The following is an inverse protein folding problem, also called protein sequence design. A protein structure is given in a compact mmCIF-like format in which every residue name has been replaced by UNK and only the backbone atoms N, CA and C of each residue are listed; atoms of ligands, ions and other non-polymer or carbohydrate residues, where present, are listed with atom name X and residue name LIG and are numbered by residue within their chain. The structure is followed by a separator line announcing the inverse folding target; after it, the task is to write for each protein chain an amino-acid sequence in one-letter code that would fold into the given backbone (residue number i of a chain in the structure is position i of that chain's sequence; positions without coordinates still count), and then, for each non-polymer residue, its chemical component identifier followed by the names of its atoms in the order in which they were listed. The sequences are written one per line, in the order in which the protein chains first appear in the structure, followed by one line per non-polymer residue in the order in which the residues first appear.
data_IF_392682010537
#
_entry.id   IF_392682010537
#
_cell.length_a   1.000
_cell.length_b   1.000
_cell.length_c   1.000
_cell.angle_alpha   90.00
_cell.angle_beta   90.00
_cell.angle_gamma   90.00
#
_symmetry.space_group_name_H-M   'P 1'
#
loop_
_entity.id
_entity.type
_entity.pdbx_description
1 polymer ?
#
# COMPACT_ATOMS: atom_id res chain seq x y z
N UNK A 1 15.96 -1.91 2.72
CA UNK A 1 15.96 -3.55 3.05
C UNK A 1 14.68 -4.10 2.63
N UNK A 2 13.72 -3.30 3.58
CA UNK A 2 12.32 -3.80 3.40
C UNK A 2 11.98 -3.69 2.20
N UNK A 3 12.30 -2.60 1.67
CA UNK A 3 10.79 -2.50 -0.17
C UNK A 3 10.96 -3.58 -0.56
N UNK A 4 12.50 -4.44 -1.20
CA UNK A 4 12.43 -5.71 -1.97
C UNK A 4 11.59 -7.04 -1.57
N UNK A 5 11.40 -6.86 -0.20
CA UNK A 5 10.47 -7.66 0.06
C UNK A 5 8.82 -7.51 -0.41
N UNK A 6 8.41 -6.55 -0.61
CA UNK A 6 6.99 -6.41 -0.15
C UNK A 6 6.62 -6.02 -1.71
N UNK A 7 7.35 -6.31 -2.59
CA UNK A 7 7.35 -6.21 -4.52
C UNK A 7 7.27 -7.71 -4.63
N UNK A 8 8.14 -8.53 -4.05
CA UNK A 8 8.36 -9.49 -4.57
C UNK A 8 7.14 -10.69 -4.22
N UNK A 9 6.50 -10.53 -3.22
CA UNK A 9 5.32 -11.33 -2.01
C UNK A 9 4.09 -10.59 -2.69
N UNK A 10 3.88 -10.07 -3.50
CA UNK A 10 2.56 -8.98 -4.26
C UNK A 10 2.21 -9.77 -5.33
N UNK A 11 3.28 -10.63 -5.70
CA UNK A 11 2.43 -11.05 -7.55
C UNK A 11 1.61 -12.46 -7.02
N UNK A 12 -0.04 -11.98 -7.37
CA UNK A 12 -0.80 -13.40 -7.15
C UNK A 12 -0.82 -13.60 -9.11
N UNK A 13 -1.34 -14.84 -8.89
CA UNK A 13 -1.62 -15.34 -10.52
C UNK A 13 -1.49 -14.69 -11.86
N UNK A 14 -0.43 -15.17 -12.65
CA UNK A 14 -0.26 -14.79 -13.80
C UNK A 14 -1.03 -16.01 -14.59
N UNK A 15 -1.70 -16.39 -14.51
CA UNK A 15 -2.72 -17.41 -15.84
C UNK A 15 -2.71 -16.94 -16.73
N UNK A 16 -1.70 -16.76 -17.74
CA UNK A 16 -1.29 -16.41 -19.41
C UNK A 16 -2.07 -15.22 -19.43
N UNK A 17 -0.75 -14.35 -19.83
CA UNK A 17 -0.35 -12.96 -19.89
C UNK A 17 0.55 -13.32 -21.64
N UNK A 18 -0.28 -12.85 -22.29
CA UNK A 18 0.83 -12.50 -23.33
C UNK A 18 1.54 -11.12 -23.55
N UNK A 19 2.69 -11.56 -22.77
CA UNK A 19 3.81 -10.15 -22.79
C UNK A 19 3.41 -8.88 -23.44
N UNK A 20 2.99 -7.48 -22.70
CA UNK A 20 2.82 -6.27 -23.21
C UNK A 20 4.20 -5.45 -23.06
N UNK A 21 4.43 -5.21 -23.74
CA UNK A 21 5.80 -4.27 -23.89
C UNK A 21 6.62 -3.53 -22.35
N UNK A 22 5.15 -2.91 -21.80
CA UNK A 22 5.29 -1.89 -20.92
C UNK A 22 5.67 -3.22 -19.57
N UNK A 23 5.33 -4.03 -19.38
CA UNK A 23 5.78 -5.18 -18.56
C UNK A 23 7.04 -5.78 -18.17
N UNK A 24 7.65 -5.53 -19.36
CA UNK A 24 9.22 -5.71 -19.13
C UNK A 24 10.17 -4.80 -18.29
N UNK A 25 9.37 -3.26 -18.37
CA UNK A 25 10.06 -2.61 -17.62
C UNK A 25 9.82 -2.48 -16.02
N UNK A 26 8.25 -2.93 -15.68
CA UNK A 26 8.26 -2.66 -14.55
C UNK A 26 9.48 -4.25 -13.94
N UNK A 27 8.97 -5.15 -14.23
CA UNK A 27 9.88 -6.05 -13.83
C UNK A 27 11.15 -6.18 -13.74
N UNK A 28 12.02 -5.22 -14.36
CA UNK A 28 13.70 -4.62 -14.69
C UNK A 28 13.53 -4.13 -13.18
N UNK A 29 12.43 -3.17 -12.76
CA UNK A 29 12.52 -1.96 -11.36
C UNK A 29 12.67 -3.22 -10.16
N UNK A 30 11.76 -4.21 -10.40
CA UNK A 30 11.43 -4.73 -9.56
C UNK A 30 13.34 -5.82 -9.18
N UNK A 31 13.60 -6.51 -10.15
CA UNK A 31 14.95 -7.13 -10.42
C UNK A 31 15.94 -6.64 -9.78
N UNK A 32 16.58 -4.86 -9.81
CA UNK A 32 17.31 -4.40 -9.92
C UNK A 32 18.59 -4.65 -8.90
N UNK A 33 18.21 -5.61 -7.54
CA UNK A 33 19.32 -5.03 -6.71
C UNK A 33 19.56 -6.83 -6.19
N UNK A 34 18.04 -8.21 -6.82
CA UNK A 34 18.96 -9.37 -6.59
C UNK A 34 19.73 -10.22 -6.93
N UNK A 35 20.73 -10.06 -6.72
CA UNK A 35 22.11 -11.20 -6.76
C UNK A 35 21.30 -12.22 -6.55
N UNK A 36 20.34 -12.93 -7.49
CA UNK A 36 20.34 -14.68 -7.10
C UNK A 36 20.99 -15.62 -7.25
N UNK A 37 22.05 -15.89 -6.81
CA UNK A 37 22.92 -16.66 -6.67
C UNK A 37 22.44 -17.77 -6.16
N UNK A 38 21.59 -18.82 -6.56
CA UNK A 38 21.35 -20.29 -5.94
C UNK A 38 20.03 -20.65 -5.67
N UNK A 39 18.79 -20.15 -6.64
CA UNK A 39 17.68 -20.84 -6.87
C UNK A 39 17.22 -21.24 -7.89
N UNK A 40 16.98 -22.58 -8.43
CA UNK A 40 16.64 -23.50 -8.83
C UNK A 40 15.63 -23.01 -9.54
N UNK A 41 15.72 -22.25 -10.90
CA UNK A 41 14.84 -21.70 -11.73
C UNK A 41 14.26 -23.33 -12.52
N UNK A 42 12.65 -22.83 -11.94
CA UNK A 42 11.89 -23.52 -13.18
C UNK A 42 11.24 -22.11 -13.79
N UNK A 43 11.09 -22.15 -15.15
CA UNK A 43 10.80 -21.86 -16.06
C UNK A 43 9.17 -20.92 -16.04
N UNK A 44 9.67 -19.21 -16.65
CA UNK A 44 8.43 -19.34 -17.17
C UNK A 44 8.70 -17.30 -18.02
N UNK A 45 9.72 -16.63 -17.29
CA UNK A 45 9.57 -15.47 -17.86
C UNK A 45 11.21 -15.33 -18.11
N UNK A 46 11.42 -15.02 -19.64
CA UNK A 46 12.73 -14.05 -20.15
C UNK A 46 12.96 -12.84 -19.59
N UNK A 47 13.80 -12.42 -19.29
CA UNK A 47 14.12 -10.65 -19.14
C UNK A 47 15.68 -10.56 -19.46
N UNK A 48 16.23 -9.55 -20.32
CA UNK A 48 17.43 -8.79 -20.89
C UNK A 48 17.69 -8.16 -19.44
N UNK A 49 18.76 -8.32 -19.11
CA UNK A 49 19.16 -7.24 -17.87
C UNK A 49 20.57 -7.10 -18.00
N UNK A 50 20.90 -5.81 -18.34
CA UNK A 50 22.36 -5.64 -18.64
C UNK A 50 22.60 -6.53 -19.95
N UNK A 51 24.10 -7.09 -20.04
CA UNK A 51 24.36 -8.46 -21.04
C UNK A 51 23.62 -9.79 -21.12
N UNK A 52 23.08 -9.70 -20.05
CA UNK A 52 22.68 -11.24 -19.69
C UNK A 52 21.46 -11.47 -20.12
N UNK A 53 20.63 -12.86 -20.58
CA UNK A 53 19.11 -13.34 -20.13
C UNK A 53 19.29 -13.88 -18.79
N UNK A 54 17.65 -13.55 -17.94
CA UNK A 54 17.74 -14.17 -17.09
C UNK A 54 16.39 -14.46 -17.20
N UNK A 55 16.29 -16.14 -16.24
CA UNK A 55 14.98 -16.33 -15.88
C UNK A 55 14.82 -15.87 -14.34
N UNK A 56 13.43 -15.47 -14.27
CA UNK A 56 13.06 -15.09 -12.92
C UNK A 56 11.95 -16.16 -12.40
N UNK A 57 12.22 -17.19 -11.84
CA UNK A 57 10.97 -17.75 -10.87
C UNK A 57 9.97 -17.08 -9.85
N UNK A 58 9.35 -16.16 -10.21
CA UNK A 58 8.40 -14.98 -9.50
C UNK A 58 7.86 -15.50 -7.98
N UNK A 59 7.44 -17.03 -7.78
CA UNK A 59 6.84 -17.47 -7.08
C UNK A 59 8.01 -17.68 -5.85
N UNK A 60 9.22 -18.51 -6.75
CA UNK A 60 10.20 -18.98 -5.35
C UNK A 60 10.87 -18.17 -4.86
N UNK A 61 11.12 -16.51 -5.60
CA UNK A 61 11.29 -15.15 -5.41
C UNK A 61 10.51 -14.51 -3.92
N UNK A 62 9.14 -14.58 -4.53
CA UNK A 62 7.98 -14.18 -3.21
C UNK A 62 8.14 -15.02 -1.97
N UNK A 63 8.40 -16.49 -2.31
CA UNK A 63 8.66 -17.62 -1.09
C UNK A 63 9.74 -17.04 -0.33
N UNK A 64 11.09 -16.85 -0.60
CA UNK A 64 11.97 -16.33 -0.02
C UNK A 64 11.62 -14.99 0.82
N UNK A 65 11.24 -14.31 -0.49
CA UNK A 65 10.85 -12.61 0.25
C UNK A 65 10.04 -12.71 1.39
N UNK A 66 8.99 -13.80 1.92
CA UNK A 66 7.98 -13.38 2.41
C UNK A 66 8.80 -14.62 3.82
N UNK A 67 9.29 -15.76 3.02
CA UNK A 67 10.28 -16.20 4.94
C UNK A 67 11.53 -15.72 5.43
N UNK A 68 12.10 -14.74 4.41
CA UNK A 68 12.66 -13.97 4.90
C UNK A 68 12.41 -12.87 6.02
N UNK A 69 10.96 -12.13 6.00
CA UNK A 69 9.67 -11.33 6.57
C UNK A 69 9.53 -11.93 7.81
N UNK A 70 9.29 -13.15 7.54
CA UNK A 70 8.61 -13.79 8.84
C UNK A 70 9.90 -14.33 9.73
N UNK A 71 11.02 -15.16 9.77
CA UNK A 71 12.35 -15.41 9.87
C UNK A 71 13.02 -14.32 10.70
N UNK A 72 12.88 -13.41 10.30
CA UNK A 72 13.66 -11.63 10.72
C UNK A 72 12.73 -10.67 11.41
N UNK A 73 11.39 -10.92 11.74
CA UNK A 73 10.87 -9.61 12.01
C UNK A 73 9.54 -10.21 12.92
N UNK A 74 8.84 -11.54 12.28
CA UNK A 74 7.94 -11.92 13.42
C UNK A 74 8.34 -12.42 15.03
N UNK A 75 7.95 -11.79 16.02
CA UNK A 75 8.30 -12.21 16.95
C UNK A 75 6.64 -13.43 17.58
N UNK A 76 7.07 -14.26 18.10
CA UNK A 76 6.26 -15.60 18.21
C UNK A 76 5.66 -15.85 19.33
N UNK A 77 5.97 -15.30 20.46
CA UNK A 77 6.01 -15.11 21.90
C UNK A 77 4.84 -13.16 21.59
N UNK A 78 5.12 -12.54 21.21
CA UNK A 78 4.33 -11.27 21.06
C UNK A 78 3.11 -11.02 19.83
N UNK A 79 3.57 -11.72 18.80
CA UNK A 79 2.36 -11.88 17.97
C UNK A 79 2.30 -10.95 16.81
N UNK A 80 3.38 -10.03 16.68
CA UNK A 80 3.54 -8.24 15.90
C UNK A 80 4.74 -8.87 15.24
N UNK A 81 5.52 -7.82 13.95
CA UNK A 81 6.58 -7.68 13.81
C UNK A 81 7.54 -6.80 13.99
N UNK A 82 8.48 -7.02 14.37
CA UNK A 82 9.25 -6.22 15.32
C UNK A 82 9.69 -5.32 13.77
N UNK A 83 9.93 -3.83 14.30
CA UNK A 83 10.30 -2.51 13.18
C UNK A 83 11.93 -3.03 12.70
N UNK A 84 13.00 -3.19 13.93
CA UNK A 84 13.82 -4.19 13.22
C UNK A 84 14.31 -5.39 13.88
N UNK A 85 15.08 -6.20 12.93
CA UNK A 85 15.60 -7.46 13.29
C UNK A 85 16.71 -7.93 14.41
N UNK A 86 16.80 -6.30 14.79
CA UNK A 86 18.13 -6.59 16.47
C UNK A 86 16.83 -5.96 17.03
N UNK A 87 15.99 -5.80 17.36
CA UNK A 87 15.03 -5.04 17.98
C UNK A 87 14.11 -6.63 19.01
N UNK A 88 14.51 -7.61 19.11
CA UNK A 88 13.19 -8.64 19.29
C UNK A 88 12.85 -8.03 21.17
N UNK A 89 14.13 -7.90 21.68
CA UNK A 89 14.16 -7.32 23.30
C UNK A 89 13.65 -6.27 23.73
N UNK A 90 13.95 -5.39 22.91
CA UNK A 90 13.39 -3.75 23.15
C UNK A 90 12.79 -3.23 21.42
N UNK A 91 11.70 -3.91 21.19
CA UNK A 91 10.99 -2.85 20.14
C UNK A 91 10.50 -1.87 20.36
N UNK A 92 10.44 -0.74 19.54
CA UNK A 92 9.45 0.44 20.12
C UNK A 92 7.82 -0.11 20.26
N UNK A 93 7.57 1.11 20.96
CA UNK A 93 6.10 0.51 21.27
C UNK A 93 5.02 1.63 20.00
N UNK A 94 5.92 2.10 19.18
CA UNK A 94 5.13 2.87 18.02
C UNK A 94 5.39 2.83 16.78
N UNK A 95 5.82 1.01 16.22
CA UNK A 95 5.71 0.83 14.92
C UNK A 95 4.43 0.15 14.22
N UNK A 96 3.08 1.14 14.43
CA UNK A 96 1.39 0.45 14.68
C UNK A 96 1.50 0.41 12.62
N UNK A 97 2.16 1.62 11.95
CA UNK A 97 1.40 1.40 10.60
C UNK A 97 2.43 0.34 9.37
N UNK A 98 3.32 -0.12 10.03
CA UNK A 98 4.38 -0.91 8.89
C UNK A 98 3.62 -2.61 9.57
N UNK A 99 2.85 -2.65 10.50
CA UNK A 99 2.03 -3.67 11.18
C UNK A 99 1.17 -4.29 9.83
N UNK A 100 -0.03 -3.26 8.99
CA UNK A 100 -0.39 -3.57 7.97
C UNK A 100 -0.27 -4.09 6.99
N UNK A 101 1.48 -3.20 6.75
CA UNK A 101 2.14 -3.84 5.32
C UNK A 101 3.27 -5.19 5.33
N UNK A 102 3.37 -5.36 6.37
CA UNK A 102 3.86 -6.91 6.95
C UNK A 102 2.58 -8.20 6.43
N UNK A 103 1.29 -8.03 7.40
CA UNK A 103 0.57 -8.39 7.32
C UNK A 103 -0.19 -8.73 6.01
N UNK A 104 -0.10 -7.66 5.08
CA UNK A 104 -0.54 -7.74 3.87
C UNK A 104 0.47 -8.54 3.07
N UNK A 105 1.73 -8.85 3.07
CA UNK A 105 2.50 -10.07 2.33
C UNK A 105 2.21 -11.10 2.91
N UNK A 106 2.02 -11.83 4.49
CA UNK A 106 0.97 -12.20 4.52
C UNK A 106 0.11 -13.16 4.17
N UNK A 107 -0.88 -12.85 3.61
CA UNK A 107 -2.22 -12.79 3.18
C UNK A 107 -1.89 -12.91 1.44
N UNK A 108 -1.23 -11.91 1.01
CA UNK A 108 -0.36 -12.46 -0.20
C UNK A 108 0.58 -13.91 -0.65
N UNK A 109 0.71 -14.01 0.60
CA UNK A 109 1.87 -15.23 0.41
C UNK A 109 0.35 -16.70 0.90
N UNK A 110 -0.48 -16.25 1.51
CA UNK A 110 -1.58 -17.16 1.49
C UNK A 110 -2.67 -17.17 0.35
N UNK A 111 -2.72 -16.42 -0.38
CA UNK A 111 -3.86 -16.40 -1.24
C UNK A 111 -2.56 -17.33 -2.46
N UNK A 112 -1.50 -17.10 -2.88
CA UNK A 112 -0.50 -17.43 -3.73
C UNK A 112 -0.48 -18.91 -3.43
N UNK A 113 -0.53 -19.74 -2.07
CA UNK A 113 0.27 -20.94 -1.71
C UNK A 113 -0.68 -22.29 -1.05
N UNK A 114 -1.92 -21.51 -1.03
CA UNK A 114 -2.76 -22.06 0.19
C UNK A 114 -2.32 -22.44 1.83
N UNK A 115 -1.37 -22.05 1.94
CA UNK A 115 0.03 -22.86 3.32
C UNK A 115 -0.70 -22.38 4.25
N UNK A 116 -1.72 -22.89 5.11
CA UNK A 116 -1.91 -22.56 6.57
C UNK A 116 -1.44 -21.89 7.54
N UNK A 117 0.07 -22.47 7.55
CA UNK A 117 0.99 -21.26 8.88
C UNK A 117 1.20 -19.82 8.21
N UNK A 118 0.21 -19.34 7.15
CA UNK A 118 0.35 -18.14 7.19
C UNK A 118 -1.10 -17.72 7.40
N UNK A 119 -2.38 -18.26 7.08
CA UNK A 119 -3.38 -18.03 7.91
C UNK A 119 -3.55 -18.35 9.29
N UNK A 120 -2.58 -19.37 10.10
CA UNK A 120 -3.06 -19.22 11.43
C UNK A 120 -2.18 -18.03 12.18
N UNK A 121 -1.73 -17.18 11.20
CA UNK A 121 -1.24 -15.95 12.15
C UNK A 121 -1.62 -14.81 11.89
N UNK A 122 -3.18 -14.72 11.11
CA UNK A 122 -3.96 -13.71 11.20
C UNK A 122 -4.73 -13.53 12.77
N UNK A 123 -5.21 -14.59 12.77
CA UNK A 123 -5.50 -14.16 14.52
C UNK A 123 -4.49 -14.23 15.57
N UNK A 124 -3.62 -14.36 15.60
CA UNK A 124 -2.46 -13.85 16.34
C UNK A 124 -1.76 -12.37 16.27
N UNK A 125 -1.85 -12.15 14.73
CA UNK A 125 -1.52 -10.99 14.67
C UNK A 125 -2.30 -9.79 15.28
N UNK A 126 -3.82 -10.15 14.93
CA UNK A 126 -4.81 -9.47 15.10
C UNK A 126 -5.29 -8.86 16.55
N UNK A 127 -4.36 -9.41 17.44
CA UNK A 127 -4.54 -9.05 19.05
C UNK A 127 -3.17 -8.69 19.26
N UNK A 128 -1.66 -8.90 18.41
CA UNK A 128 -0.84 -9.20 18.83
C UNK A 128 -0.31 -7.18 18.51
N UNK A 129 -0.88 -6.75 17.31
CA UNK A 129 -0.81 -5.34 16.91
C UNK A 129 -1.25 -4.18 18.03
N UNK A 130 -1.95 -4.57 18.49
CA UNK A 130 -2.62 -3.25 19.77
C UNK A 130 -0.99 -3.46 20.76
N UNK A 131 -0.33 -3.82 20.39
CA UNK A 131 0.94 -3.67 21.66
C UNK A 131 1.50 -2.59 21.07
N UNK A 132 1.52 -2.66 19.85
CA UNK A 132 2.29 -1.11 18.71
C UNK A 132 1.73 -0.17 18.27
N UNK A 133 0.07 0.13 18.83
CA UNK A 133 -0.32 0.78 18.72
C UNK A 133 -0.02 1.51 20.39
N UNK A 134 0.66 3.42 20.23
CA UNK A 134 0.88 3.70 21.22
C UNK A 134 0.06 5.18 22.06
N UNK A 135 -1.12 4.86 21.14
CA UNK A 135 -1.98 5.68 21.28
C UNK A 135 -3.38 4.71 21.93
N UNK A 136 -3.64 3.62 21.89
CA UNK A 136 -5.19 2.81 22.30
C UNK A 136 -4.11 1.38 22.31
N UNK A 137 -3.40 1.20 23.48
CA UNK A 137 -3.08 -0.52 23.34
C UNK A 137 -4.07 -1.22 23.68
N UNK A 138 -5.58 -1.08 23.80
CA UNK A 138 -6.34 -2.12 24.37
C UNK A 138 -7.14 -2.00 22.33
N UNK A 139 -7.11 -0.90 21.45
CA UNK A 139 -7.35 -1.22 20.55
C UNK A 139 -7.27 -0.70 19.33
N UNK A 140 -7.17 -0.85 17.64
CA UNK A 140 -6.72 -0.23 16.92
C UNK A 140 -6.81 1.04 16.12
N UNK A 141 -7.48 2.23 17.39
CA UNK A 141 -7.80 3.54 16.72
C UNK A 141 -6.03 4.11 16.83
N UNK A 142 -5.65 5.21 16.47
CA UNK A 142 -4.55 5.85 16.15
C UNK A 142 -4.32 7.51 16.26
N UNK A 143 -3.73 8.05 16.97
CA UNK A 143 -3.97 9.18 16.67
C UNK A 143 -3.69 10.25 15.41
N UNK A 144 -2.49 9.47 14.54
CA UNK A 144 -2.32 9.30 13.55
C UNK A 144 -3.29 8.05 12.33
N UNK A 145 -4.07 9.48 11.86
CA UNK A 145 -5.22 8.98 11.38
C UNK A 145 -4.96 7.48 9.81
N UNK A 146 -3.72 8.43 9.44
CA UNK A 146 -3.30 7.49 8.45
C UNK A 146 -2.92 5.93 8.96
N UNK A 147 -2.03 6.06 10.15
CA UNK A 147 -2.06 4.47 10.64
C UNK A 147 -3.44 3.78 10.86
N UNK A 148 -4.28 4.33 11.07
CA UNK A 148 -5.46 3.67 11.55
C UNK A 148 -5.79 3.18 9.90
N UNK A 149 -5.99 4.10 9.06
CA UNK A 149 -6.27 3.94 7.58
C UNK A 149 -5.71 2.55 6.77
N UNK A 150 -4.46 2.32 7.33
CA UNK A 150 -3.51 1.15 6.92
C UNK A 150 -3.97 0.17 7.72
N UNK A 151 -3.95 0.14 9.01
CA UNK A 151 -4.69 -1.20 9.39
C UNK A 151 -5.98 -1.43 9.13
N UNK A 152 -6.89 -0.43 8.49
CA UNK A 152 -8.38 -0.49 7.91
C UNK A 152 -8.60 -1.42 6.87
N UNK A 153 -8.02 -1.23 6.10
CA UNK A 153 -7.18 -1.71 4.69
C UNK A 153 -6.56 -3.09 4.83
N UNK A 154 -5.81 -3.11 5.27
CA UNK A 154 -5.44 -5.11 5.79
C UNK A 154 -7.06 -5.50 6.48
N UNK A 155 -7.62 -5.44 7.54
CA UNK A 155 -8.38 -5.92 7.69
C UNK A 155 -9.36 -5.95 7.15
N UNK A 156 -9.64 -5.06 6.27
CA UNK A 156 -11.03 -5.45 4.87
C UNK A 156 -10.25 -6.64 4.18
N UNK A 157 -9.16 -6.55 4.02
CA UNK A 157 -8.29 -7.87 3.42
C UNK A 157 -8.51 -9.23 3.99
N UNK A 158 -8.09 -9.14 5.38
CA UNK A 158 -8.59 -10.79 6.20
C UNK A 158 -9.82 -11.15 6.33
N UNK A 159 -10.54 -9.97 6.03
CA UNK A 159 -11.91 -10.13 6.21
C UNK A 159 -12.52 -11.14 4.64
N UNK A 160 -11.76 -10.15 3.74
CA UNK A 160 -12.10 -11.15 2.16
C UNK A 160 -11.65 -11.97 2.13
N UNK A 161 -10.66 -13.07 2.95
CA UNK A 161 -10.12 -14.13 2.93
C UNK A 161 -10.68 -15.03 3.72
N UNK A 162 -11.08 -14.69 4.92
CA UNK A 162 -11.57 -15.52 6.26
C UNK A 162 -12.76 -15.56 6.25
N UNK A 163 -13.27 -14.06 5.64
CA UNK A 163 -14.65 -14.41 6.34
C UNK A 163 -15.55 -14.02 7.68
N UNK A 164 -14.49 -13.44 8.31
CA UNK A 164 -14.63 -13.92 9.43
C UNK A 164 -15.12 -11.99 10.29
N UNK A 165 -16.38 -11.98 10.79
CA UNK A 165 -16.87 -10.65 10.73
C UNK A 165 -16.35 -9.51 11.85
N UNK A 166 -15.21 -10.14 12.75
CA UNK A 166 -14.31 -9.19 13.42
C UNK A 166 -13.26 -8.35 13.05
N UNK A 167 -13.19 -8.68 11.19
CA UNK A 167 -12.14 -7.90 10.76
C UNK A 167 -12.83 -7.09 10.09
N UNK A 168 -14.10 -7.38 9.56
CA UNK A 168 -14.97 -5.81 9.03
C UNK A 168 -15.40 -5.04 9.67
N UNK A 169 -15.97 -5.67 10.91
CA UNK A 169 -15.98 -4.84 12.45
C UNK A 169 -15.41 -3.67 13.06
N UNK A 170 -14.07 -3.94 12.80
CA UNK A 170 -12.60 -3.13 13.02
C UNK A 170 -12.07 -2.38 12.19
N UNK A 171 -12.49 -2.84 10.68
CA UNK A 171 -12.33 -1.63 9.42
C UNK A 171 -13.45 -0.44 9.60
N UNK A 172 -14.70 -1.06 9.67
CA UNK A 172 -15.40 -0.22 9.58
C UNK A 172 -15.40 0.56 11.03
N UNK A 173 -15.14 0.13 12.24
CA UNK A 173 -14.84 1.27 13.16
C UNK A 173 -13.70 2.39 12.90
N UNK A 174 -12.82 1.53 12.42
CA UNK A 174 -11.36 2.58 11.77
C UNK A 174 -12.14 3.64 11.07
N UNK A 175 -12.84 3.25 10.24
CA UNK A 175 -13.60 4.67 9.05
C UNK A 175 -14.27 5.22 9.82
N UNK A 176 -15.01 4.65 10.87
CA UNK A 176 -15.73 6.09 11.27
C UNK A 176 -14.99 6.91 12.12
N UNK A 177 -13.83 6.66 12.63
CA UNK A 177 -12.50 7.15 13.36
C UNK A 177 -11.89 7.87 12.66
N UNK A 178 -11.54 7.59 11.73
CA UNK A 178 -11.20 8.14 10.31
C UNK A 178 -11.98 9.63 9.72
N UNK A 179 -13.60 9.19 9.63
CA UNK A 179 -14.01 9.93 9.38
C UNK A 179 -14.25 11.59 10.56
N UNK A 180 -13.97 11.25 11.52
CA UNK A 180 -13.55 12.25 12.86
C UNK A 180 -12.62 13.58 12.61
N UNK A 181 -11.54 12.91 11.32
CA UNK A 181 -10.49 14.06 11.17
C UNK A 181 -11.19 14.92 9.50
N UNK A 182 -12.35 14.73 9.31
CA UNK A 182 -12.58 15.46 8.21
C UNK A 182 -13.37 17.29 8.76
N UNK A 183 -13.07 17.99 8.28
CA UNK A 183 -13.48 19.63 9.06
C UNK A 183 -13.44 20.53 7.96
N UNK A 184 -13.60 21.60 8.29
CA UNK A 184 -13.82 22.52 6.81
C UNK A 184 -12.52 23.39 6.41
N UNK A 185 -11.36 23.04 7.72
CA UNK A 185 -10.28 23.92 7.61
C UNK A 185 -9.09 22.82 6.43
N UNK A 186 -8.69 24.14 5.79
CA UNK A 186 -8.07 24.03 3.93
C UNK A 186 -9.67 22.74 3.19
N UNK A 187 -10.72 24.00 2.79
CA UNK A 187 -11.74 23.17 2.36
C UNK A 187 -12.35 21.95 2.52
N UNK A 188 -11.55 21.29 3.34
CA UNK A 188 -12.26 19.96 3.69
C UNK A 188 -11.18 18.79 3.65
N UNK A 189 -11.24 17.73 3.42
CA UNK A 189 -9.97 16.16 3.73
C UNK A 189 -9.95 15.69 5.19
N UNK A 190 -9.08 14.81 5.36
CA UNK A 190 -8.91 13.90 6.44
C UNK A 190 -7.62 14.95 7.10
N UNK A 191 -7.58 14.90 7.98
CA UNK A 191 -5.98 15.73 9.04
C UNK A 191 -5.38 14.46 9.25
N UNK A 192 -4.21 14.53 9.36
CA UNK A 192 -2.91 13.74 9.49
C UNK A 192 -2.50 13.18 10.62
N UNK A 193 -2.92 14.52 11.98
CA UNK A 193 -2.94 13.87 12.97
C UNK A 193 -4.02 14.64 13.97
N UNK A 194 -4.35 13.78 15.46
CA UNK A 194 -5.69 14.13 15.57
C UNK A 194 -5.34 15.79 17.09
N UNK A 195 -4.04 15.29 17.26
CA UNK A 195 -3.55 16.17 18.02
C UNK A 195 -2.97 17.96 17.97
N UNK A 196 -2.91 18.05 16.32
CA UNK A 196 -2.42 18.82 15.73
C UNK A 196 -3.42 20.43 15.04
N UNK A 197 -4.43 20.27 15.92
CA UNK A 197 -5.57 20.70 15.82
C UNK A 197 -6.55 20.22 14.52
N UNK A 198 -6.39 19.62 14.02
CA UNK A 198 -6.89 18.83 12.36
C UNK A 198 -6.54 19.77 11.31
N UNK A 199 -5.29 20.39 11.20
CA UNK A 199 -4.91 21.28 10.00
C UNK A 199 -4.02 21.25 9.24
N UNK A 200 -3.16 20.33 9.49
CA UNK A 200 -2.64 19.42 8.05
C UNK A 200 -3.11 17.85 7.49
N UNK A 201 -3.53 18.55 6.28
CA UNK A 201 -4.03 17.92 5.13
C UNK A 201 -2.98 16.95 4.30
N UNK A 202 -2.82 15.86 4.55
CA UNK A 202 -1.68 15.25 3.90
C UNK A 202 -2.55 13.72 2.78
N UNK A 203 -1.46 14.14 2.00
CA UNK A 203 -1.75 12.93 1.08
C UNK A 203 -1.66 11.42 1.44
N UNK A 204 -1.36 10.66 2.44
CA UNK A 204 -0.89 9.75 3.60
C UNK A 204 -1.86 9.63 4.24
N UNK A 205 -3.00 10.73 4.32
CA UNK A 205 -4.12 10.71 5.19
C UNK A 205 -5.49 10.57 4.54
N UNK A 206 -5.27 11.24 3.08
CA UNK A 206 -6.59 11.18 2.80
C UNK A 206 -6.88 9.97 1.27
N UNK A 207 -5.49 9.84 0.68
CA UNK A 207 -5.37 8.34 -0.70
C UNK A 207 -5.72 7.38 0.23
N UNK A 208 -5.33 7.19 1.16
CA UNK A 208 -5.83 5.59 2.07
C UNK A 208 -7.31 5.76 2.61
N UNK A 209 -7.71 6.60 2.83
CA UNK A 209 -9.02 6.84 3.86
C UNK A 209 -9.98 6.88 2.32
N UNK A 210 -10.09 7.38 1.59
CA UNK A 210 -10.60 7.16 0.05
C UNK A 210 -10.43 5.83 -0.34
N UNK A 211 -9.39 5.03 0.00
CA UNK A 211 -8.90 3.88 -0.72
C UNK A 211 -10.25 2.52 0.80
N UNK A 212 -9.53 3.08 1.52
CA UNK A 212 -10.41 1.91 2.43
C UNK A 212 -12.20 2.16 1.99
N UNK A 213 -12.66 3.72 2.18
CA UNK A 213 -14.32 3.66 2.38
C UNK A 213 -14.29 2.97 0.86
N UNK A 214 -13.58 2.82 -0.46
CA UNK A 214 -14.11 2.12 -1.44
C UNK A 214 -14.28 0.47 -1.76
N UNK A 215 -12.76 0.67 -0.65
CA UNK A 215 -12.90 -1.22 -0.27
C UNK A 215 -14.03 -1.56 0.47
N UNK A 216 -14.24 -0.65 1.78
CA UNK A 216 -15.41 -1.06 2.71
C UNK A 216 -16.64 -1.34 1.59
N UNK A 217 -17.36 -0.24 0.78
CA UNK A 217 -17.91 -0.18 -0.28
C UNK A 217 -18.12 -1.21 -0.64
N UNK A 218 -16.89 -2.41 -1.33
CA UNK A 218 -16.86 -2.91 -2.12
C UNK A 218 -17.49 -4.45 -1.46
N UNK A 219 -17.47 -4.73 -0.15
CA UNK A 219 -17.07 -5.38 0.64
C UNK A 219 -18.75 -5.76 1.60
N UNK A 220 -19.59 -4.67 1.29
CA UNK A 220 -20.61 -4.10 2.15
C UNK A 220 -22.01 -3.47 1.68
N UNK A 221 -21.49 -3.00 -0.01
CA UNK A 221 -22.35 -2.40 -0.74
C UNK A 221 -23.11 -1.05 0.03
N UNK A 222 -22.72 -0.93 1.50
CA UNK A 222 -23.28 0.69 1.81
C UNK A 222 -23.24 1.62 1.37
N UNK A 223 -23.72 2.33 0.65
CA UNK A 223 -23.52 3.37 -0.12
C UNK A 223 -22.75 4.26 0.87
N UNK A 224 -23.67 4.78 1.91
CA UNK A 224 -22.18 5.86 3.02
C UNK A 224 -20.64 5.70 2.52
N UNK A 225 -19.96 4.70 2.05
CA UNK A 225 -18.81 4.55 2.09
C UNK A 225 -18.44 4.41 0.68
N UNK A 226 -19.31 4.50 -0.20
CA UNK A 226 -19.14 4.97 -1.43
C UNK A 226 -18.78 6.63 -1.60
N UNK A 227 -19.55 7.47 -0.57
CA UNK A 227 -20.32 8.80 -0.78
C UNK A 227 -19.10 9.33 0.02
N UNK A 228 -18.27 8.89 1.05
CA UNK A 228 -16.97 8.93 1.70
C UNK A 228 -15.76 8.87 0.89
N UNK A 229 -15.93 7.78 0.28
CA UNK A 229 -14.50 7.60 -0.98
C UNK A 229 -14.64 8.49 -1.92
N UNK A 230 -15.62 8.88 -2.39
CA UNK A 230 -15.91 10.09 -3.39
C UNK A 230 -15.26 11.47 -3.05
N UNK A 231 -16.37 11.63 -1.51
CA UNK A 231 -15.60 13.26 -1.04
C UNK A 231 -14.40 13.35 -0.87
N UNK A 232 -13.44 12.60 -0.01
CA UNK A 232 -12.16 12.30 0.20
C UNK A 232 -11.39 12.58 -1.23
N UNK A 233 -11.73 11.38 -2.44
CA UNK A 233 -10.81 11.48 -3.08
C UNK A 233 -11.02 12.98 -3.99
N UNK A 234 -11.88 13.30 -3.73
CA UNK A 234 -12.36 14.75 -4.55
C UNK A 234 -11.50 16.22 -4.17
N UNK A 235 -12.05 15.83 -2.94
CA UNK A 235 -10.77 17.18 -2.36
C UNK A 235 -9.38 16.68 -2.79
N UNK A 236 -8.29 15.29 -2.17
CA UNK A 236 -7.05 15.43 -2.38
C UNK A 236 -7.03 15.47 -3.97
N UNK A 237 -7.70 14.84 -5.14
CA UNK A 237 -7.60 15.38 -6.62
C UNK A 237 -7.91 17.07 -6.90
N UNK A 238 -8.45 17.72 -5.66
CA UNK A 238 -8.65 18.93 -6.23
C UNK A 238 -7.42 19.82 -5.56
N UNK A 239 -6.73 19.20 -4.30
CA UNK A 239 -6.21 20.05 -3.56
C UNK A 239 -4.34 19.69 -3.72
N UNK A 240 -4.14 18.27 -3.50
CA UNK A 240 -3.09 17.75 -4.16
C UNK A 240 -2.95 17.11 -5.01
N UNK A 241 -3.70 16.96 -6.08
CA UNK A 241 -3.40 15.85 -7.45
C UNK A 241 -2.65 17.20 -8.65
N UNK A 242 -2.09 16.60 -8.80
CA UNK A 242 -1.75 18.01 -10.17
C UNK A 242 -2.24 17.21 -11.69
N UNK A 243 -3.26 18.05 -11.99
CA UNK A 243 -3.61 17.15 -13.59
C UNK A 243 -3.05 17.62 -14.93
N UNK A 244 -1.83 18.14 -14.66
CA UNK A 244 -0.89 18.42 -16.10
C UNK A 244 0.15 17.55 -15.72
N UNK A 245 0.39 16.71 -14.79
CA UNK A 245 1.65 16.15 -14.67
C UNK A 245 1.20 14.50 -14.20
N UNK A 246 0.30 14.61 -13.00
CA UNK A 246 -0.19 13.46 -12.51
C UNK A 246 0.32 13.22 -10.92
N UNK A 247 1.24 14.26 -10.63
CA UNK A 247 1.79 14.25 -9.41
C UNK A 247 0.85 14.02 -7.97
N UNK A 248 1.41 13.45 -6.92
CA UNK A 248 0.28 13.67 -6.05
C UNK A 248 1.41 14.52 -4.94
N UNK A 249 1.18 15.65 -4.43
CA UNK A 249 1.88 16.41 -3.39
C UNK A 249 1.66 15.76 -2.16
N UNK A 250 2.71 16.22 -1.20
CA UNK A 250 2.75 15.17 0.10
C UNK A 250 1.55 16.30 1.04
N UNK A 251 1.02 17.63 1.08
CA UNK A 251 0.52 18.02 1.92
C UNK A 251 -0.33 19.71 1.53
N UNK A 252 -1.21 19.51 2.26
CA UNK A 252 -1.47 21.09 2.50
C UNK A 252 -1.68 21.42 3.91
N UNK A 253 -1.38 22.85 3.93
CA UNK A 253 -1.57 23.07 5.48
C UNK A 253 -2.42 24.08 5.33
N UNK A 254 -3.79 23.69 6.15
CA UNK A 254 -5.11 24.09 6.09
C UNK A 254 -5.47 25.41 6.73
N UNK A 255 -4.93 25.91 7.66
CA UNK A 255 -4.65 27.39 8.06
C UNK A 255 -4.07 28.31 7.15
N UNK A 256 -3.01 28.44 6.18
CA UNK A 256 -2.16 29.15 5.50
C UNK A 256 -2.22 28.69 4.08
N UNK A 257 -3.04 27.45 3.56
CA UNK A 257 -2.79 27.57 2.09
C UNK A 257 -1.39 26.77 1.73
N UNK A 258 -0.48 26.86 2.37
CA UNK A 258 0.49 26.25 1.81
C UNK A 258 0.84 24.60 1.65
N UNK A 259 1.34 24.07 -0.07
CA UNK A 259 1.41 23.23 0.02
C UNK A 259 2.50 22.56 -0.41
N UNK A 260 3.05 21.51 0.17
CA UNK A 260 4.24 20.92 0.08
C UNK A 260 4.16 20.02 -0.96
N UNK A 261 5.01 20.41 -1.94
CA UNK A 261 5.06 19.52 -3.77
C UNK A 261 6.11 18.30 -3.20
N UNK A 262 6.62 18.39 -2.46
CA UNK A 262 7.35 16.66 -2.55
C UNK A 262 6.44 15.47 -2.83
N UNK A 263 7.27 15.11 -3.19
CA UNK A 263 6.37 13.63 -3.85
C UNK A 263 6.69 12.15 -3.61
N UNK A 264 6.14 11.63 -2.96
CA UNK A 264 6.64 10.19 -2.59
C UNK A 264 5.86 8.72 -2.97
N UNK A 265 6.22 8.43 -3.57
CA UNK A 265 5.76 6.65 -4.60
C UNK A 265 4.92 6.39 -3.74
N UNK A 266 4.49 6.44 -1.99
CA UNK A 266 3.35 5.67 -1.88
C UNK A 266 1.54 6.67 -1.32
N UNK A 267 2.20 7.67 -1.69
CA UNK A 267 0.97 8.76 -2.14
C UNK A 267 0.79 8.71 -3.55
N UNK A 268 1.63 8.42 -4.46
CA UNK A 268 1.15 7.90 -5.76
C UNK A 268 0.56 6.78 -5.41
N UNK A 269 0.88 5.75 -5.17
CA UNK A 269 0.16 4.21 -4.81
C UNK A 269 -1.55 4.57 -4.75
N UNK A 270 -1.66 5.06 -3.17
CA UNK A 270 -2.80 5.36 -2.46
C UNK A 270 -4.03 6.08 -3.66
N UNK A 271 -3.54 7.12 -3.93
CA UNK A 271 -4.34 7.73 -5.04
C UNK A 271 -4.85 7.34 -6.45
N UNK A 272 -3.49 6.03 -6.94
CA UNK A 272 -3.57 5.58 -8.18
C UNK A 272 -4.76 4.09 -7.45
N UNK A 273 -4.40 3.65 -6.32
CA UNK A 273 -5.64 2.66 -5.47
C UNK A 273 -6.80 2.97 -5.55
N UNK A 274 -6.91 4.14 -5.59
CA UNK A 274 -8.61 5.06 -4.67
C UNK A 274 -9.21 5.04 -5.94
N UNK A 275 -8.49 5.97 -6.71
CA UNK A 275 -8.63 5.79 -8.36
C UNK A 275 -9.77 4.90 -9.21
N UNK A 276 -8.46 3.92 -9.09
CA UNK A 276 -8.93 2.48 -9.48
C UNK A 276 -10.16 2.17 -9.09
N UNK A 277 -10.41 1.84 -7.68
CA UNK A 277 -11.46 1.25 -7.13
C UNK A 277 -12.57 2.09 -7.22
N UNK A 278 -12.37 3.43 -7.47
CA UNK A 278 -13.70 3.86 -7.61
C UNK A 278 -14.14 3.83 -9.44
N UNK A 279 -13.17 3.86 -10.20
CA UNK A 279 -13.48 3.45 -12.00
C UNK A 279 -14.02 2.42 -11.58
N UNK A 280 -13.52 1.29 -10.71
CA UNK A 280 -14.81 -0.53 -10.41
C UNK A 280 -15.77 -0.10 -10.00
N UNK A 281 -16.05 0.42 -9.42
CA UNK A 281 -17.50 0.77 -8.98
C UNK A 281 -18.27 0.83 -9.51
N UNK A 282 -17.72 2.70 -9.92
CA UNK A 282 -18.84 3.53 -10.43
C UNK A 282 -18.74 3.17 -12.24
N UNK A 283 -17.76 2.59 -13.23
CA UNK A 283 -17.57 2.86 -14.34
C UNK A 283 -16.77 4.40 -15.31
N UNK A 284 -16.97 4.86 -13.73
CA UNK A 284 -16.67 6.42 -14.56
C UNK A 284 -15.34 6.29 -14.91
N UNK A 285 -14.62 6.62 -15.91
CA UNK A 285 -13.40 6.69 -16.79
C UNK A 285 -12.53 7.79 -16.02
N UNK A 286 -13.14 8.90 -15.69
CA UNK A 286 -12.49 9.50 -15.43
C UNK A 286 -11.72 9.49 -13.66
N UNK A 287 -11.84 8.34 -13.35
CA UNK A 287 -11.03 7.99 -12.26
C UNK A 287 -10.18 6.62 -13.10
N UNK A 288 -10.21 6.02 -13.67
CA UNK A 288 -9.21 5.08 -14.69
C UNK A 288 -8.28 6.63 -14.61
N UNK A 289 -8.60 7.28 -15.54
CA UNK A 289 -7.54 8.13 -16.49
C UNK A 289 -6.53 9.07 -15.36
N UNK A 290 -7.06 9.23 -14.10
CA UNK A 290 -6.38 9.41 -12.94
C UNK A 290 -5.47 8.81 -12.62
N UNK A 291 -5.46 7.74 -12.35
CA UNK A 291 -5.11 6.13 -11.99
C UNK A 291 -3.93 6.16 -12.67
N UNK A 292 -3.84 6.38 -14.47
CA UNK A 292 -3.43 6.11 -15.08
C UNK A 292 -2.25 6.76 -15.10
N UNK A 293 -2.61 8.11 -15.05
CA UNK A 293 -1.74 10.03 -15.29
C UNK A 293 -0.73 9.69 -14.12
N UNK A 294 -1.45 9.59 -13.04
CA UNK A 294 -0.92 9.43 -11.46
C UNK A 294 0.55 8.33 -11.56
N UNK A 295 -0.07 6.92 -11.57
CA UNK A 295 0.97 5.75 -12.61
C UNK A 295 1.66 6.18 -13.03
N UNK A 296 1.75 7.01 -14.49
CA UNK A 296 2.61 7.18 -15.09
C UNK A 296 4.25 8.10 -14.83
N UNK A 297 3.24 9.20 -13.79
CA UNK A 297 3.81 10.17 -13.39
C UNK A 297 4.95 9.58 -12.68
N UNK A 298 4.63 8.82 -11.29
CA UNK A 298 5.73 7.63 -10.40
C UNK A 298 6.60 6.94 -10.76
N UNK A 299 6.45 6.26 -12.32
CA UNK A 299 7.47 5.05 -12.99
C UNK A 299 8.19 5.86 -14.15
N UNK A 300 7.92 7.41 -14.79
CA UNK A 300 8.51 7.84 -15.61
C UNK A 300 8.81 9.77 -15.28
N UNK A 301 8.66 10.41 -14.51
CA UNK A 301 9.01 11.48 -14.19
C UNK A 301 10.26 11.57 -13.42
N UNK A 302 11.06 12.61 -13.89
CA UNK A 302 12.57 12.04 -13.49
C UNK A 302 12.54 13.24 -11.85
N UNK A 303 11.72 13.24 -11.36
CA UNK A 303 12.03 13.66 -9.56
C UNK A 303 11.48 12.49 -8.68
N UNK A 304 11.08 11.16 -9.53
CA UNK A 304 10.35 9.61 -8.86
C UNK A 304 11.53 8.84 -9.46
N UNK A 305 12.18 8.79 -10.27
CA UNK A 305 13.18 7.83 -10.79
C UNK A 305 14.66 8.26 -10.65
N UNK A 306 15.96 7.46 -10.38
CA UNK A 306 16.59 7.64 -10.89
C UNK A 306 17.23 7.35 -12.44
N UNK A 307 17.30 8.12 -13.13
CA UNK A 307 18.13 8.57 -13.93
C UNK A 307 18.99 7.44 -14.47
N UNK A 308 19.58 7.39 -13.65
CA UNK A 308 20.86 6.09 -14.03
C UNK A 308 20.56 4.85 -14.01
N UNK A 309 19.77 3.99 -13.53
CA UNK A 309 19.09 2.75 -13.74
C UNK A 309 18.09 2.71 -14.26
N UNK A 310 16.93 3.56 -14.65
CA UNK A 310 15.12 3.89 -14.60
C UNK A 310 14.70 2.96 -13.79
N UNK A 311 15.23 2.95 -12.09
CA UNK A 311 14.14 3.15 -11.53
C UNK A 311 13.86 3.97 -10.20
N UNK A 312 12.22 3.27 -9.18
CA UNK A 312 12.10 4.31 -8.72
C UNK A 312 13.00 4.82 -7.92
N UNK A 313 13.34 5.89 -7.30
CA UNK A 313 14.65 6.68 -6.71
C UNK A 313 14.32 5.89 -5.10
N UNK A 314 15.58 5.95 -4.30
CA UNK A 314 15.78 5.58 -3.02
C UNK A 314 15.00 6.73 -2.20
N UNK A 315 14.16 6.14 -1.24
CA UNK A 315 12.75 7.22 -0.90
C UNK A 315 13.87 7.28 0.97
N UNK A 316 15.06 6.34 1.54
CA UNK A 316 15.18 6.43 2.18
C UNK A 316 15.36 4.91 2.96
N UNK A 317 15.37 5.48 4.34
CA UNK A 317 15.37 4.47 5.08
C UNK A 317 13.93 4.65 6.52
N UNK A 318 13.92 3.76 7.30
CA UNK A 318 12.65 3.62 8.14
C UNK A 318 11.73 3.82 7.52
N UNK A 319 10.71 4.91 7.50
CA UNK A 319 9.47 4.77 6.42
C UNK A 319 9.70 4.94 5.25
N UNK A 320 10.28 5.41 4.74
CA UNK A 320 10.45 5.86 2.92
C UNK A 320 10.98 4.60 2.65
N UNK A 321 11.36 3.60 3.31
CA UNK A 321 11.58 1.82 3.39
C UNK A 321 10.51 1.10 2.20
N UNK A 322 9.67 1.49 3.25
CA UNK A 322 8.15 1.04 2.79
C UNK A 322 7.40 1.53 1.73
N UNK A 323 7.38 2.50 1.31
CA UNK A 323 6.65 3.42 0.24
C UNK A 323 6.51 2.90 -1.33
N UNK A 324 8.14 2.28 -1.87
CA UNK A 324 7.75 1.54 -3.09
C UNK A 324 7.00 0.36 -2.96
N UNK A 325 7.19 -0.30 -2.03
CA UNK A 325 6.54 -1.44 -1.65
C UNK A 325 4.94 -1.16 -2.08
N UNK A 326 4.17 0.19 -1.19
CA UNK A 326 2.57 0.36 -1.42
C UNK A 326 2.25 0.94 -2.79
N UNK A 327 3.43 1.62 -3.55
CA UNK A 327 3.09 2.07 -4.54
C UNK A 327 2.66 0.69 -5.43
N UNK A 328 3.84 -0.36 -5.14
CA UNK A 328 3.82 -1.25 -6.35
C UNK A 328 2.40 -1.98 -5.95
N UNK A 329 1.82 -2.25 -4.83
CA UNK A 329 0.80 -2.76 -4.60
C UNK A 329 -0.10 -2.63 -5.43
N UNK A 330 -0.73 -1.11 -5.30
CA UNK A 330 -1.69 -0.64 -6.42
C UNK A 330 -1.48 -0.81 -7.89
N UNK A 331 -0.33 -0.13 -8.09
CA UNK A 331 0.50 0.09 -9.36
C UNK A 331 -0.17 -1.88 -10.34
N UNK A 332 0.55 -2.70 -9.42
CA UNK A 332 0.19 -3.89 -9.68
C UNK A 332 -1.49 -4.31 -10.47
N UNK A 333 -2.46 -3.65 -8.99
CA UNK A 333 -4.03 -3.58 -9.42
C UNK A 333 -4.23 -2.93 -11.08
N UNK A 334 -3.87 -2.08 -10.97
CA UNK A 334 -4.00 -1.57 -12.04
C UNK A 334 -3.70 -2.01 -13.08
N UNK A 335 -2.41 -2.67 -13.37
CA UNK A 335 -2.19 -3.06 -14.46
C UNK A 335 -2.57 -4.30 -14.64
N UNK A 336 -3.73 -4.98 -13.92
CA UNK A 336 -4.62 -5.89 -14.27
C UNK A 336 -5.95 -5.72 -15.45
N UNK A 337 -6.06 -4.29 -15.02
CA UNK A 337 -7.35 -3.79 -15.56
C UNK A 337 -7.32 -3.58 -17.39
N UNK A 338 -8.56 -4.64 -17.92
CA UNK A 338 -7.94 -4.97 -19.34
C UNK A 338 -8.99 -4.08 -19.94
N UNK A 339 -9.12 -2.71 -19.60
CA UNK A 339 -9.22 -1.39 -20.09
C UNK A 339 -8.22 -0.77 -20.31
N UNK A 340 -7.01 -1.30 -19.69
CA UNK A 340 -5.09 -0.05 -19.88
C UNK A 340 -4.38 -0.85 -21.40
N UNK A 341 -4.97 -2.24 -21.64
CA UNK A 341 -4.75 -2.87 -22.97
C UNK A 341 -4.82 -2.46 -24.42
N UNK A 342 -5.82 -1.85 -24.37
CA UNK A 342 -5.87 -1.02 -25.47
C UNK A 342 -5.41 0.40 -26.04
#
# INVERSE_FOLDING_TARGET
MLCLWLVVAMMPFASSLQALPLTSQVYAVAAGHAQTQGLGLQQNDEYTYGKGLYTINWSAAADSATQSLVNRFWDVDKHYFVYNADQFENAPTNAYWPQAHAMDVIIDAYLRTGDKKYSDMFPLWYEGIKQQNSYDHNGYRNNFYDDSEWIGLTMVRLYEVTKEDKYLATAKDLMEWVKTAWNNIGGGGIAWEKNDNLHSKNACSNGPAALLAVRLYEVTKDADYLEWSKKIYDWEKEHLFNPATGAVYDSLNGNTGELDKVTLSYNSGTFTGAAYHLFKVTGDETYLNDARKCANFAISDRSMIDTSNNIIRDEGNGDGGLFKGIFMRYFRQLLDEPALSE
#
